data_IF_566150237429
#
_entry.id   IF_566150237429
#
_cell.length_a   1.000
_cell.length_b   1.000
_cell.length_c   1.000
_cell.angle_alpha   90.00
_cell.angle_beta   90.00
_cell.angle_gamma   90.00
#
_symmetry.space_group_name_H-M   'P 1'
#
loop_
_entity.id
_entity.type
_entity.pdbx_description
1 polymer ?
#
# COMPACT_ATOMS: atom_id res chain seq x y z
N UNK A 1 5.31 -1.62 -7.92
CA UNK A 1 4.28 -1.66 -6.29
C UNK A 1 5.32 -1.36 -5.11
N UNK A 2 4.23 -1.00 -3.91
CA UNK A 2 5.57 -0.34 -3.10
C UNK A 2 4.64 -1.33 -1.54
N UNK A 3 5.41 -2.44 -0.79
CA UNK A 3 4.68 -2.58 -0.41
C UNK A 3 5.46 -2.38 1.54
N UNK A 4 4.70 -1.98 2.46
CA UNK A 4 4.71 -1.08 3.26
C UNK A 4 4.03 -2.46 4.47
N UNK A 5 4.44 -3.16 5.11
CA UNK A 5 3.98 -3.93 6.26
C UNK A 5 5.22 -4.24 7.36
N UNK A 6 5.15 -4.02 8.33
CA UNK A 6 6.14 -4.35 9.77
C UNK A 6 6.45 -6.18 9.69
N UNK A 7 5.66 -6.54 8.95
CA UNK A 7 6.41 -8.09 9.50
C UNK A 7 6.60 -8.98 7.74
N UNK A 8 8.07 -8.77 8.22
CA UNK A 8 8.91 -9.27 7.06
C UNK A 8 8.49 -10.26 6.05
N UNK A 9 8.12 -11.58 6.76
CA UNK A 9 7.59 -12.05 6.26
C UNK A 9 6.31 -12.19 5.71
N UNK A 10 5.11 -11.34 5.79
CA UNK A 10 4.23 -11.17 5.13
C UNK A 10 4.57 -10.47 3.80
N UNK A 11 6.08 -9.44 4.09
CA UNK A 11 5.96 -8.97 2.56
C UNK A 11 6.62 -9.50 1.71
N UNK A 12 7.48 -10.48 2.05
CA UNK A 12 8.26 -11.41 1.56
C UNK A 12 7.04 -12.43 0.43
N UNK A 13 6.15 -12.72 1.38
CA UNK A 13 5.17 -13.72 0.96
C UNK A 13 3.84 -12.76 -0.36
N UNK A 14 3.72 -11.69 0.07
CA UNK A 14 3.20 -10.87 -0.85
C UNK A 14 4.07 -10.11 -2.22
N UNK A 15 5.52 -9.89 -1.55
CA UNK A 15 6.45 -9.85 -3.05
C UNK A 15 6.14 -11.45 -3.96
N UNK A 16 6.56 -12.13 -3.50
CA UNK A 16 6.78 -13.20 -4.00
C UNK A 16 5.41 -13.73 -5.24
N UNK A 17 3.89 -13.57 -4.19
CA UNK A 17 3.10 -13.98 -4.90
C UNK A 17 2.70 -12.58 -6.13
N UNK A 18 3.32 -11.27 -6.04
CA UNK A 18 2.88 -10.60 -6.87
C UNK A 18 3.78 -10.39 -7.87
N UNK A 19 5.01 -10.91 -8.08
CA UNK A 19 5.91 -11.61 -8.78
C UNK A 19 5.77 -12.52 -9.45
N UNK A 20 5.15 -13.23 -9.02
CA UNK A 20 4.44 -14.46 -9.65
C UNK A 20 3.37 -14.19 -10.76
N UNK A 21 2.85 -13.44 -10.42
CA UNK A 21 1.66 -12.77 -11.35
C UNK A 21 1.73 -11.59 -12.08
N UNK A 22 2.50 -11.33 -12.56
CA UNK A 22 3.54 -10.45 -13.09
C UNK A 22 3.79 -9.11 -12.95
N UNK A 23 3.50 -8.71 -11.89
CA UNK A 23 3.54 -7.71 -10.89
C UNK A 23 5.44 -7.19 -10.12
N UNK A 24 5.87 -5.70 -10.26
CA UNK A 24 7.35 -5.47 -10.22
C UNK A 24 6.92 -4.64 -8.80
N UNK A 25 7.54 -5.52 -7.85
CA UNK A 25 7.99 -4.64 -6.27
C UNK A 25 8.74 -4.01 -6.46
N UNK A 26 8.75 -2.60 -6.29
CA UNK A 26 10.23 -1.96 -6.67
C UNK A 26 11.04 -1.23 -5.06
N UNK A 27 9.75 -1.80 -4.40
CA UNK A 27 10.44 -1.44 -2.87
C UNK A 27 9.83 -1.92 -1.62
N UNK A 28 9.99 -1.71 -0.31
CA UNK A 28 9.43 -2.57 0.60
C UNK A 28 10.03 -1.41 1.57
N UNK A 29 8.96 -1.11 2.71
CA UNK A 29 8.94 -0.73 4.10
C UNK A 29 8.70 -1.52 5.06
N UNK A 30 9.28 -1.09 6.42
CA UNK A 30 8.62 -1.83 7.44
C UNK A 30 8.19 -0.78 8.82
N UNK A 31 7.87 0.54 8.19
CA UNK A 31 7.40 1.01 8.93
C UNK A 31 6.53 2.46 8.20
N UNK A 32 5.85 3.29 8.97
CA UNK A 32 5.77 4.36 8.27
C UNK A 32 6.44 5.20 8.00
N UNK A 33 7.37 5.85 8.66
CA UNK A 33 8.05 6.75 8.67
C UNK A 33 9.57 6.23 7.22
N UNK A 34 9.87 4.78 7.34
CA UNK A 34 10.58 4.33 6.37
C UNK A 34 9.40 4.65 5.02
N UNK A 35 8.63 4.18 5.00
CA UNK A 35 7.46 3.94 3.37
C UNK A 35 7.72 5.78 3.52
N UNK A 36 7.51 6.89 4.16
CA UNK A 36 7.54 7.97 3.58
C UNK A 36 8.72 8.44 3.05
N UNK A 37 9.71 8.39 3.58
CA UNK A 37 11.05 8.62 3.56
C UNK A 37 11.80 7.79 2.29
N UNK A 38 11.18 6.40 1.81
CA UNK A 38 11.21 5.94 0.69
C UNK A 38 10.89 6.33 -0.67
N UNK A 39 9.50 6.64 -0.37
CA UNK A 39 8.39 7.15 -1.36
C UNK A 39 9.08 8.28 -1.79
N UNK A 40 10.07 9.42 -1.24
CA UNK A 40 10.01 11.07 -1.25
C UNK A 40 11.39 10.76 -2.01
N UNK A 41 12.10 9.52 -1.94
CA UNK A 41 13.75 9.69 -2.95
C UNK A 41 13.30 8.71 -3.64
N UNK A 42 11.70 7.99 -4.50
CA UNK A 42 11.49 6.87 -4.97
C UNK A 42 11.94 7.97 -6.40
N UNK A 43 12.52 7.62 -7.39
CA UNK A 43 12.50 8.44 -8.99
C UNK A 43 11.27 7.75 -9.65
N UNK A 44 11.24 6.74 -9.96
CA UNK A 44 9.93 6.34 -10.50
C UNK A 44 8.88 5.68 -9.63
N UNK A 45 7.83 6.25 -9.40
CA UNK A 45 6.77 6.19 -7.89
C UNK A 45 6.00 5.08 -8.74
N UNK A 46 5.78 4.21 -7.70
CA UNK A 46 4.83 2.86 -7.79
C UNK A 46 3.57 3.35 -8.34
N UNK A 47 3.09 1.67 -8.93
CA UNK A 47 2.16 2.23 -9.35
C UNK A 47 0.88 2.01 -7.99
N UNK A 48 0.97 1.20 -7.16
CA UNK A 48 0.24 1.39 -5.97
C UNK A 48 1.17 0.88 -4.99
N UNK A 49 0.57 1.41 -3.87
CA UNK A 49 1.22 0.89 -2.41
C UNK A 49 0.01 0.72 -1.29
N UNK A 50 0.56 -0.30 -1.28
CA UNK A 50 0.31 -1.64 -0.23
C UNK A 50 0.08 -1.44 0.99
N UNK A 51 -0.43 -1.10 2.03
CA UNK A 51 -0.10 -0.39 3.53
C UNK A 51 -1.12 -0.69 4.48
N UNK A 52 -0.20 -0.92 5.51
CA UNK A 52 -0.54 -2.04 7.06
C UNK A 52 -0.74 -0.79 7.63
N UNK A 53 -1.68 -1.02 8.82
CA UNK A 53 -2.39 0.56 9.74
C UNK A 53 -1.27 -0.04 11.05
N UNK A 54 -1.25 -1.07 11.23
CA UNK A 54 -0.13 -1.15 12.75
C UNK A 54 1.27 -1.36 12.50
N UNK A 55 2.08 -0.60 12.60
CA UNK A 55 3.34 -0.04 12.14
C UNK A 55 4.33 0.81 13.69
N UNK A 56 5.23 0.40 13.78
CA UNK A 56 5.80 1.08 14.78
C UNK A 56 6.54 2.30 14.33
N UNK A 57 6.81 2.90 15.12
CA UNK A 57 7.48 4.60 14.58
C UNK A 57 6.28 5.66 14.38
N UNK A 58 5.73 5.26 12.72
CA UNK A 58 4.42 5.60 12.19
C UNK A 58 3.27 4.55 11.57
N UNK A 59 2.18 5.00 11.88
CA UNK A 59 1.09 3.86 11.33
C UNK A 59 0.76 4.50 10.29
N UNK A 60 -0.28 3.45 9.06
CA UNK A 60 -0.32 3.80 8.09
C UNK A 60 -1.30 4.92 7.92
N UNK A 61 -2.15 5.19 8.42
CA UNK A 61 -3.25 6.41 8.32
C UNK A 61 -1.99 7.92 8.19
N UNK A 62 -1.12 7.60 9.16
CA UNK A 62 0.31 9.24 9.32
C UNK A 62 0.82 9.12 7.72
N UNK A 63 1.41 7.78 7.48
CA UNK A 63 2.02 7.64 6.49
C UNK A 63 1.26 7.89 5.04
N UNK A 64 0.05 7.44 5.00
CA UNK A 64 -0.45 7.76 3.87
C UNK A 64 -0.91 9.42 4.13
N UNK A 65 -1.51 10.24 4.57
CA UNK A 65 -1.36 11.34 4.91
C UNK A 65 -0.49 12.03 4.52
N UNK A 66 1.04 11.73 4.45
CA UNK A 66 2.30 12.17 4.34
C UNK A 66 2.63 12.01 2.82
N UNK A 67 1.95 10.80 2.50
CA UNK A 67 2.30 10.58 1.22
C UNK A 67 1.51 11.50 0.31
N UNK A 68 0.47 11.39 0.24
CA UNK A 68 -0.57 11.91 -0.42
C UNK A 68 0.01 13.52 -0.21
N UNK A 69 0.26 14.50 0.65
CA UNK A 69 0.99 15.48 0.74
C UNK A 69 1.96 15.98 -0.16
N UNK A 70 2.80 14.97 -0.52
CA UNK A 70 3.69 15.16 -1.30
C UNK A 70 3.32 15.30 -2.57
N UNK A 71 2.69 13.77 -2.90
CA UNK A 71 2.03 13.49 -4.26
C UNK A 71 0.65 13.32 -4.58
N UNK A 72 -0.64 14.00 -4.29
CA UNK A 72 -1.86 13.48 -4.25
C UNK A 72 -2.49 12.54 -5.33
N UNK A 73 -1.62 12.27 -6.15
CA UNK A 73 -1.49 11.09 -7.43
C UNK A 73 -1.25 9.68 -6.98
N UNK A 74 -1.22 9.43 -5.87
CA UNK A 74 -0.05 8.21 -5.11
C UNK A 74 -1.38 7.67 -4.62
N UNK A 75 -1.71 6.34 -5.53
CA UNK A 75 -2.85 5.68 -5.07
C UNK A 75 -2.38 4.17 -4.15
N UNK A 76 -2.97 4.16 -2.86
CA UNK A 76 -2.87 3.52 -1.25
C UNK A 76 -4.01 2.70 -1.29
N UNK A 77 -3.49 1.45 -0.99
CA UNK A 77 -4.67 0.39 -0.60
C UNK A 77 -4.41 0.01 0.46
N UNK A 78 -5.16 0.26 1.42
CA UNK A 78 -5.17 -0.64 3.09
C UNK A 78 -5.51 -2.04 3.00
N UNK A 79 -3.98 -2.51 3.77
CA UNK A 79 -4.73 -4.05 4.07
C UNK A 79 -4.44 -3.92 5.93
N UNK A 80 -5.50 -4.35 6.93
CA UNK A 80 -5.67 -4.23 8.06
C UNK A 80 -6.54 -5.14 8.38
N UNK A 81 -6.31 -5.75 9.67
CA UNK A 81 -6.84 -6.74 10.26
C UNK A 81 -8.50 -6.08 11.09
N UNK A 82 -7.67 -4.46 11.51
CA UNK A 82 -8.77 -3.63 11.82
C UNK A 82 -9.58 -3.07 11.17
N UNK A 83 -11.30 -3.72 11.32
CA UNK A 83 -12.43 -3.23 10.24
C UNK A 83 -12.76 -1.68 10.62
N UNK A 84 -12.35 -1.14 11.67
CA UNK A 84 -12.95 0.49 12.38
C UNK A 84 -11.63 1.26 11.74
N UNK A 85 -10.35 0.94 10.75
CA UNK A 85 -9.64 1.45 10.41
C UNK A 85 -9.57 2.26 9.03
N UNK A 86 -10.82 1.13 8.39
CA UNK A 86 -11.29 1.64 7.00
C UNK A 86 -11.76 3.03 6.63
N UNK A 87 -12.76 3.41 7.63
CA UNK A 87 -13.14 4.78 7.57
C UNK A 87 -11.98 5.80 7.53
N UNK A 88 -11.05 5.29 8.48
CA UNK A 88 -10.10 6.57 8.67
C UNK A 88 -9.03 6.64 7.54
N UNK A 89 -8.42 5.27 7.05
CA UNK A 89 -7.99 5.30 5.91
C UNK A 89 -8.55 5.82 4.44
N UNK A 90 -9.92 5.91 4.53
CA UNK A 90 -10.54 6.58 3.27
C UNK A 90 -9.96 7.77 3.23
N UNK A 91 -11.02 8.49 4.32
CA UNK A 91 -10.60 9.84 4.92
C UNK A 91 -9.54 10.49 4.37
N UNK A 92 -8.25 9.88 5.34
CA UNK A 92 -6.85 9.58 5.09
C UNK A 92 -6.42 10.00 3.32
N UNK A 93 -7.66 9.58 2.18
CA UNK A 93 -7.28 9.33 0.85
C UNK A 93 -6.65 8.17 0.47
N UNK A 94 -6.94 7.08 0.95
CA UNK A 94 -6.50 5.38 0.42
C UNK A 94 -7.81 5.19 -0.71
N UNK A 95 -7.33 4.83 -1.64
CA UNK A 95 -8.27 4.34 -2.68
C UNK A 95 -9.04 2.83 -2.67
N UNK A 96 -8.81 1.96 -1.53
CA UNK A 96 -9.54 0.85 -1.00
C UNK A 96 -8.83 0.45 -0.08
N UNK A 97 -9.28 -0.23 1.11
CA UNK A 97 -9.29 -0.76 1.88
C UNK A 97 -9.78 -2.74 1.89
N UNK A 98 -8.82 -3.42 2.41
CA UNK A 98 -8.83 -4.91 1.98
C UNK A 98 -8.68 -5.69 3.87
N UNK A 99 -9.73 -6.12 4.32
CA UNK A 99 -9.34 -6.95 5.35
C UNK A 99 -8.96 -7.89 5.60
N UNK A 100 -7.64 -7.63 6.76
CA UNK A 100 -7.01 -9.29 6.65
C UNK A 100 -7.85 -10.32 7.70
N UNK A 101 -7.42 -11.31 7.20
CA UNK A 101 -6.89 -12.08 6.09
C UNK A 101 -7.92 -11.88 5.31
N UNK A 102 -7.35 -11.50 3.68
CA UNK A 102 -7.71 -11.70 2.43
C UNK A 102 -7.37 -12.57 1.12
N UNK A 103 -7.93 -12.89 0.70
CA UNK A 103 -7.50 -13.88 -0.45
C UNK A 103 -6.69 -13.12 -1.48
N UNK A 104 -5.82 -13.75 -1.71
CA UNK A 104 -4.76 -13.13 -2.96
C UNK A 104 -5.53 -12.91 -4.15
N UNK A 105 -6.92 -13.42 -4.93
CA UNK A 105 -7.66 -12.92 -5.84
C UNK A 105 -8.33 -11.52 -5.65
N UNK A 106 -8.62 -11.72 -4.37
CA UNK A 106 -9.13 -9.92 -3.49
C UNK A 106 -7.55 -8.98 -4.32
N UNK A 107 -6.94 -9.28 -3.36
CA UNK A 107 -6.02 -8.19 -3.64
C UNK A 107 -5.12 -7.80 -5.29
N UNK A 108 -5.54 -9.00 -5.91
CA UNK A 108 -5.08 -8.91 -7.65
C UNK A 108 -5.35 -8.25 -7.87
N UNK A 109 -7.51 -8.48 -7.95
CA UNK A 109 -8.36 -7.73 -8.61
C UNK A 109 -8.63 -6.31 -7.88
N UNK A 110 -7.98 -6.41 -6.99
CA UNK A 110 -8.12 -4.14 -6.59
C UNK A 110 -7.02 -3.61 -7.45
N UNK A 111 -5.79 -4.43 -7.39
CA UNK A 111 -4.62 -4.16 -7.97
C UNK A 111 -4.97 -3.71 -9.81
N UNK A 112 -5.54 -4.92 -10.05
CA UNK A 112 -5.89 -4.77 -11.66
C UNK A 112 -7.37 -3.60 -11.50
N UNK A 113 -7.79 -3.33 -11.08
CA UNK A 113 -8.82 -1.87 -10.97
C UNK A 113 -8.13 -0.89 -11.13
N UNK A 114 -7.37 -0.66 -9.89
CA UNK A 114 -6.54 0.40 -9.54
C UNK A 114 -5.04 0.65 -10.60
N UNK A 115 -5.28 -0.22 -11.62
CA UNK A 115 -3.89 -0.13 -12.51
C UNK A 115 -4.92 0.47 -14.22
N UNK A 116 -5.95 0.04 -13.97
CA UNK A 116 -7.09 0.26 -15.33
C UNK A 116 -7.90 1.61 -15.42
N UNK A 117 -8.01 2.23 -13.56
CA UNK A 117 -8.21 3.56 -13.23
C UNK A 117 -7.17 4.34 -13.63
N UNK A 118 -6.00 4.18 -13.74
CA UNK A 118 -4.30 4.91 -13.68
C UNK A 118 -4.86 5.28 -16.01
N UNK A 119 -4.68 4.20 -16.33
CA UNK A 119 -4.91 4.42 -17.66
C UNK A 119 -6.02 4.63 -18.14
N UNK A 120 -6.96 4.69 -17.57
CA UNK A 120 -8.30 5.51 -18.55
C UNK A 120 -8.34 7.23 -18.01
N UNK A 121 -7.58 7.49 -17.17
CA UNK A 121 -7.37 9.15 -16.87
C UNK A 121 -6.14 9.47 -17.64
#
# INVERSE_FOLDING_TARGET
MFLVDDEKFIVDLYRDILEANGHTVIGVALDGEEAVRKYKEMVEKPVIIIMDQRMPVKDGVSATQEILKMDPKATIFFGSADLHIEKEALAAGAKGFLLKPFRIEELLSAIKEAVSSKVKS
#
